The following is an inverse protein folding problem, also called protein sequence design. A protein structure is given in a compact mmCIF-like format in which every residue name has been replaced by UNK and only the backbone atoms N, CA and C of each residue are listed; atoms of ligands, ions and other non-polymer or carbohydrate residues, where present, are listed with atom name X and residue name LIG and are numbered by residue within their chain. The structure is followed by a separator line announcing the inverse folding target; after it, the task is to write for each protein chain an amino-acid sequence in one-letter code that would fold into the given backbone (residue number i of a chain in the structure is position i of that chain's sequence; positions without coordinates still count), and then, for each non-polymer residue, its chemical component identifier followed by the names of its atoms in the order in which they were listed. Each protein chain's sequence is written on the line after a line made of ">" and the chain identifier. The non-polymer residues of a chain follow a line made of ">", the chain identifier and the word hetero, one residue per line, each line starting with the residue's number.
data_IF_036826072608
#
_entry.id   IF_036826072608
#
_cell.length_a   1.000
_cell.length_b   1.000
_cell.length_c   1.000
_cell.angle_alpha   90.00
_cell.angle_beta   90.00
_cell.angle_gamma   90.00
#
_symmetry.space_group_name_H-M   'P 1'
#
loop_
_entity.id
_entity.type
_entity.pdbx_description
1 polymer ?
#
# COMPACT_ATOMS: atom_id res chain seq x y z
N UNK A 1 -4.85 9.67 17.34
CA UNK A 1 -3.48 9.33 16.87
C UNK A 1 -1.93 10.38 17.55
N UNK A 2 -1.00 9.08 18.16
CA UNK A 2 0.22 9.62 19.32
C UNK A 2 1.00 9.21 17.97
N UNK A 3 1.57 10.80 17.35
CA UNK A 3 2.87 10.90 16.70
C UNK A 3 4.02 10.57 17.76
N UNK A 4 4.90 9.38 18.19
CA UNK A 4 5.63 9.30 18.68
C UNK A 4 7.09 8.95 18.20
N UNK A 5 7.24 10.53 18.81
CA UNK A 5 8.43 10.94 18.71
C UNK A 5 8.95 11.16 17.14
N UNK A 6 9.37 12.75 16.95
CA UNK A 6 9.77 12.88 15.81
C UNK A 6 11.52 13.37 16.28
N UNK A 7 12.27 12.39 15.81
CA UNK A 7 13.73 12.82 16.10
C UNK A 7 14.28 13.88 14.89
N UNK A 8 15.08 14.78 15.37
CA UNK A 8 15.68 15.81 14.64
C UNK A 8 16.90 15.16 14.68
N UNK A 9 17.67 15.18 13.50
CA UNK A 9 18.88 15.63 13.77
C UNK A 9 19.52 16.69 12.29
N UNK A 10 20.31 17.39 13.26
CA UNK A 10 20.62 18.41 12.40
C UNK A 10 22.63 18.65 12.12
N UNK A 11 22.64 18.73 10.70
CA UNK A 11 24.12 18.76 10.05
C UNK A 11 24.37 20.15 9.48
N UNK A 12 25.77 20.13 9.66
CA UNK A 12 26.90 21.51 8.36
C UNK A 12 27.56 20.53 7.77
N UNK A 13 27.94 21.12 6.23
CA UNK A 13 29.07 20.84 5.40
C UNK A 13 29.35 21.75 5.02
N UNK A 14 30.80 21.98 4.33
CA UNK A 14 31.27 22.71 3.61
C UNK A 14 31.02 22.39 2.59
N UNK A 15 30.66 22.32 1.50
CA UNK A 15 31.03 22.12 -0.01
C UNK A 15 31.86 23.25 -1.15
N UNK A 16 32.67 22.58 -1.60
CA UNK A 16 33.37 23.48 -2.72
C UNK A 16 32.39 23.30 -3.63
N UNK A 17 32.08 24.54 -4.36
CA UNK A 17 31.38 24.45 -6.01
C UNK A 17 31.61 25.42 -6.66
N UNK A 18 32.55 25.54 -7.61
CA UNK A 18 33.26 26.15 -8.80
C UNK A 18 34.45 27.71 -7.97
N UNK A 19 35.11 26.93 -6.57
CA UNK A 19 36.02 27.78 -5.76
C UNK A 19 35.40 28.37 -4.71
N UNK A 20 33.92 28.31 -5.44
CA UNK A 20 33.15 29.10 -3.73
C UNK A 20 33.14 27.93 -2.47
N UNK A 21 33.66 28.57 -1.37
CA UNK A 21 32.76 27.46 -0.32
C UNK A 21 31.12 27.84 0.12
N UNK A 22 30.71 27.22 0.23
CA UNK A 22 29.09 27.45 0.50
C UNK A 22 28.98 26.32 1.65
N UNK A 23 28.35 27.11 3.25
CA UNK A 23 27.87 25.89 4.17
C UNK A 23 26.44 25.82 3.70
N UNK A 24 26.31 24.09 3.83
CA UNK A 24 24.97 24.06 4.04
C UNK A 24 24.86 23.27 4.79
N UNK A 25 23.21 23.54 5.56
CA UNK A 25 22.72 23.38 6.48
C UNK A 25 21.88 22.02 6.49
N UNK A 26 21.65 20.81 6.74
CA UNK A 26 21.12 20.12 6.36
C UNK A 26 20.27 19.62 7.82
N UNK A 27 18.94 19.22 7.43
CA UNK A 27 17.95 18.32 8.60
C UNK A 27 17.91 17.03 8.40
N UNK A 28 17.31 16.27 9.34
CA UNK A 28 16.44 15.18 9.10
C UNK A 28 15.47 14.77 10.06
N UNK A 29 14.80 14.86 9.89
CA UNK A 29 13.28 14.04 10.81
C UNK A 29 13.04 12.64 10.67
N UNK A 30 12.54 11.80 11.65
CA UNK A 30 12.25 10.57 11.20
C UNK A 30 11.06 10.40 12.00
N UNK A 31 9.88 10.20 11.50
CA UNK A 31 8.81 10.04 12.32
C UNK A 31 7.63 8.66 11.96
N UNK A 32 7.76 8.32 13.14
CA UNK A 32 6.88 6.80 13.10
C UNK A 32 5.29 6.94 13.19
N UNK A 33 4.48 6.08 12.11
CA UNK A 33 3.27 6.41 11.76
C UNK A 33 2.55 4.91 12.40
N UNK A 34 1.75 5.23 13.20
CA UNK A 34 0.45 3.70 13.57
C UNK A 34 -0.56 3.69 13.22
N UNK A 35 -1.20 2.30 12.44
CA UNK A 35 -2.19 2.03 10.99
C UNK A 35 -3.27 1.74 12.58
N UNK A 36 -4.30 2.39 12.64
CA UNK A 36 -5.03 0.64 13.36
C UNK A 36 -5.64 -0.22 12.54
N UNK A 37 -6.32 -1.10 12.83
CA UNK A 37 -7.21 -1.93 12.11
C UNK A 37 -8.36 -1.30 10.73
N UNK A 38 -8.85 -0.37 11.89
CA UNK A 38 -9.52 0.19 10.64
C UNK A 38 -9.38 0.95 9.90
N UNK A 39 -8.18 1.83 10.11
CA UNK A 39 -7.48 2.53 8.79
C UNK A 39 -6.91 1.67 8.16
N UNK A 40 -6.54 0.38 8.35
CA UNK A 40 -5.91 -0.80 7.23
C UNK A 40 -7.19 -1.40 6.49
N UNK A 41 -8.15 -1.63 6.98
CA UNK A 41 -9.46 -2.23 6.27
C UNK A 41 -9.98 -0.78 5.83
N UNK A 42 -9.88 0.32 5.50
CA UNK A 42 -10.03 1.42 4.54
C UNK A 42 -9.36 1.85 3.59
N UNK A 43 -8.08 1.28 3.43
CA UNK A 43 -7.00 1.21 2.69
C UNK A 43 -6.83 -0.12 1.81
N UNK A 44 -7.45 -0.94 2.40
CA UNK A 44 -7.60 -2.02 1.73
C UNK A 44 -8.93 -2.20 0.68
N UNK A 45 -10.13 -1.07 0.98
CA UNK A 45 -10.86 -1.06 0.35
C UNK A 45 -10.46 -0.31 -0.85
N UNK A 46 -9.61 0.82 -0.57
CA UNK A 46 -9.62 1.88 -1.76
C UNK A 46 -8.66 1.11 -2.58
N UNK A 47 -7.84 0.19 -2.03
CA UNK A 47 -6.89 -0.81 -3.11
C UNK A 47 -7.68 -1.36 -3.80
N UNK A 48 -8.86 -2.02 -3.50
CA UNK A 48 -9.70 -3.36 -4.27
C UNK A 48 -10.29 -2.39 -5.09
N UNK A 49 -10.69 -1.37 -5.26
CA UNK A 49 -11.09 -0.16 -5.67
C UNK A 49 -10.18 0.46 -6.77
N UNK A 50 -9.23 0.81 -6.58
CA UNK A 50 -7.74 0.79 -7.31
C UNK A 50 -7.70 -0.16 -8.56
N UNK A 51 -7.27 -1.35 -8.20
CA UNK A 51 -7.29 -2.69 -9.02
C UNK A 51 -8.91 -3.12 -9.74
N UNK A 52 -9.75 -2.54 -9.53
CA UNK A 52 -10.79 -2.91 -10.23
C UNK A 52 -10.68 -3.66 -11.39
N UNK A 53 -9.57 -2.91 -12.57
CA UNK A 53 -9.64 -3.44 -13.66
C UNK A 53 -9.35 -4.45 -14.31
N UNK A 54 -8.41 -4.99 -13.19
CA UNK A 54 -7.21 -6.02 -13.80
C UNK A 54 -7.02 -6.98 -12.59
N UNK A 55 -7.64 -6.50 -11.03
CA UNK A 55 -7.63 -7.91 -10.16
C UNK A 55 -8.86 -7.67 -8.99
N UNK A 56 -8.55 -8.86 -7.95
CA UNK A 56 -9.17 -8.46 -6.99
C UNK A 56 -8.41 -8.96 -5.36
N UNK A 57 -9.01 -8.48 -4.87
CA UNK A 57 -8.34 -8.51 -3.44
C UNK A 57 -9.16 -9.30 -2.52
N UNK A 58 -8.40 -10.40 -1.98
CA UNK A 58 -8.79 -11.18 -1.01
C UNK A 58 -8.17 -11.27 0.59
N UNK A 59 -8.71 -11.09 1.45
CA UNK A 59 -8.04 -11.17 2.99
C UNK A 59 -8.46 -11.85 3.64
N UNK A 60 -7.39 -12.80 4.47
CA UNK A 60 -7.60 -14.14 5.37
C UNK A 60 -9.30 -15.01 4.18
N UNK A 61 -9.06 -15.08 2.90
CA UNK A 61 -10.17 -15.68 2.74
C UNK A 61 -9.68 -17.51 2.66
N UNK A 62 -10.53 -18.06 3.32
CA UNK A 62 -10.77 -19.57 3.20
C UNK A 62 -12.15 -20.24 2.35
N UNK A 63 -11.34 -20.65 1.31
CA UNK A 63 -12.50 -20.76 0.10
C UNK A 63 -13.94 -21.93 0.59
N UNK A 64 -13.58 -22.55 1.75
CA UNK A 64 -14.39 -23.94 2.39
C UNK A 64 -15.34 -22.65 3.06
N UNK A 65 -15.16 -20.97 3.90
CA UNK A 65 -15.84 -20.71 4.67
C UNK A 65 -15.99 -19.59 4.18
N UNK A 66 -16.42 -18.78 3.36
CA UNK A 66 -16.57 -17.80 2.27
C UNK A 66 -17.14 -16.52 2.70
N UNK A 67 -18.31 -16.74 3.60
CA UNK A 67 -19.19 -15.96 4.30
C UNK A 67 -19.21 -16.22 5.69
N UNK A 68 -18.28 -16.58 6.16
CA UNK A 68 -18.91 -16.65 7.85
C UNK A 68 -19.22 -14.89 8.54
N UNK A 69 -18.97 -15.16 10.01
CA UNK A 69 -19.33 -13.90 10.49
C UNK A 69 -18.21 -13.25 10.83
N UNK A 70 -18.16 -12.07 10.03
CA UNK A 70 -17.03 -10.96 10.43
C UNK A 70 -16.26 -10.42 8.70
N UNK A 71 -16.98 -11.30 7.68
CA UNK A 71 -16.77 -11.02 6.59
C UNK A 71 -16.91 -9.73 5.61
N UNK A 72 -16.09 -8.61 5.27
CA UNK A 72 -16.38 -7.32 4.61
C UNK A 72 -16.47 -8.05 3.07
N UNK A 73 -17.60 -7.41 2.51
CA UNK A 73 -17.37 -8.17 0.71
C UNK A 73 -18.51 -6.85 0.45
N UNK A 74 -17.51 -6.50 -0.66
CA UNK A 74 -17.51 -5.12 -1.49
C UNK A 74 -18.32 -5.55 -3.12
N UNK A 75 -19.49 -5.56 -3.17
CA UNK A 75 -19.71 -6.19 -4.74
C UNK A 75 -19.80 -5.33 -5.43
N UNK A 76 -19.01 -4.92 -6.14
CA UNK A 76 -18.68 -4.53 -7.81
C UNK A 76 -17.23 -5.01 -8.30
N UNK A 77 -17.60 -4.99 -9.91
CA UNK A 77 -16.29 -5.40 -10.50
C UNK A 77 -15.51 -5.35 -10.16
N UNK A 78 -14.33 -6.42 -9.52
CA UNK A 78 -12.89 -6.13 -8.70
C UNK A 78 -13.49 -5.11 -7.67
N UNK A 79 -13.91 -6.25 -6.63
CA UNK A 79 -14.27 -6.18 -5.33
C UNK A 79 -13.11 -6.42 -4.25
N UNK A 80 -13.60 -6.37 -3.44
CA UNK A 80 -12.34 -7.03 -2.11
C UNK A 80 -13.15 -7.71 -1.11
N UNK A 81 -12.60 -8.79 -0.77
CA UNK A 81 -13.15 -9.93 -0.25
C UNK A 81 -12.14 -9.51 1.31
N UNK A 82 -12.70 -9.35 2.41
CA UNK A 82 -11.65 -8.93 4.07
C UNK A 82 -12.56 -9.92 5.38
N UNK A 83 -11.68 -11.15 5.54
CA UNK A 83 -12.26 -11.51 6.92
C UNK A 83 -11.74 -10.75 7.60
N UNK A 84 -12.36 -9.97 8.90
CA UNK A 84 -12.29 -9.26 9.29
C UNK A 84 -11.40 -9.58 11.04
N UNK A 85 -12.24 -10.95 10.85
CA UNK A 85 -11.95 -12.13 12.24
C UNK A 85 -9.93 -11.89 12.28
N UNK A 86 -9.78 -11.75 13.32
CA UNK A 86 -8.47 -11.76 13.16
C UNK A 86 -7.11 -11.18 12.78
N UNK A 87 -7.86 -10.29 11.93
CA UNK A 87 -6.92 -9.56 11.29
C UNK A 87 -5.29 -9.29 11.96
N UNK A 88 -4.57 -9.14 11.31
CA UNK A 88 -3.01 -9.66 11.55
C UNK A 88 -2.06 -9.29 10.47
N UNK A 89 -0.51 -8.86 10.82
CA UNK A 89 0.02 -8.70 9.68
C UNK A 89 0.61 -9.94 9.12
N UNK A 90 0.55 -10.78 9.52
CA UNK A 90 0.65 -12.76 8.95
C UNK A 90 -0.79 -12.61 7.99
N UNK A 91 -1.52 -11.89 8.43
CA UNK A 91 -3.06 -12.36 7.58
C UNK A 91 -2.64 -12.27 5.73
N UNK A 92 -3.13 -13.41 5.36
CA UNK A 92 -2.88 -13.70 3.65
C UNK A 92 -3.66 -12.63 2.99
N UNK A 93 -3.06 -12.13 1.84
CA UNK A 93 -3.29 -10.93 1.18
C UNK A 93 -3.26 -11.67 -0.46
N UNK A 94 -4.45 -12.00 -1.04
CA UNK A 94 -4.15 -12.78 -2.36
C UNK A 94 -4.67 -11.77 -3.15
N UNK A 95 -4.12 -11.71 -4.25
CA UNK A 95 -4.97 -10.69 -5.81
C UNK A 95 -4.38 -11.52 -6.82
N UNK A 96 -6.44 -12.08 -7.31
CA UNK A 96 -6.37 -12.48 -8.42
C UNK A 96 -6.61 -11.56 -9.64
N UNK A 97 -5.36 -11.90 -10.82
CA UNK A 97 -5.33 -11.39 -11.50
C UNK A 97 -6.01 -11.69 -12.84
N UNK A 98 -6.84 -10.70 -13.19
CA UNK A 98 -8.27 -10.69 -13.99
C UNK A 98 -7.48 -10.82 -15.84
N UNK A 99 -6.44 -10.00 -16.34
CA UNK A 99 -5.89 -9.72 -17.30
C UNK A 99 -5.00 -11.81 -17.60
N UNK A 100 -4.80 -12.30 -16.97
CA UNK A 100 -4.54 -13.56 -17.11
C UNK A 100 -5.55 -14.68 -17.60
N UNK A 101 -6.72 -13.87 -17.98
CA UNK A 101 -7.72 -14.73 -18.48
C UNK A 101 -8.25 -14.37 -19.92
N UNK A 102 -7.22 -13.77 -20.52
CA UNK A 102 -7.39 -14.47 -22.21
C UNK A 102 -7.15 -16.01 -22.22
N UNK A 103 -7.00 -16.76 -21.67
CA UNK A 103 -6.96 -18.21 -21.59
C UNK A 103 -8.18 -18.68 -22.12
N UNK A 104 -8.93 -19.44 -23.27
CA UNK A 104 -10.10 -19.57 -23.86
C UNK A 104 -10.54 -21.01 -22.86
N UNK A 105 -9.71 -21.79 -21.95
CA UNK A 105 -9.72 -22.29 -20.93
C UNK A 105 -10.13 -22.25 -19.24
N UNK A 106 -11.33 -21.76 -18.87
CA UNK A 106 -11.69 -21.53 -17.51
C UNK A 106 -11.67 -22.52 -16.75
N UNK A 107 -10.66 -23.50 -16.53
CA UNK A 107 -10.95 -24.32 -15.29
C UNK A 107 -9.76 -24.11 -14.47
N UNK A 108 -8.57 -22.99 -15.00
CA UNK A 108 -7.80 -22.93 -14.18
C UNK A 108 -7.67 -21.61 -13.31
N UNK A 109 -8.29 -20.86 -12.31
CA UNK A 109 -8.32 -20.02 -12.06
C UNK A 109 -6.67 -19.96 -11.39
N UNK A 110 -5.80 -19.02 -11.69
CA UNK A 110 -4.44 -19.02 -10.87
C UNK A 110 -4.57 -17.60 -10.50
N UNK A 111 -4.33 -18.20 -9.14
CA UNK A 111 -4.42 -17.31 -7.73
C UNK A 111 -3.07 -16.90 -7.58
N UNK A 112 -2.68 -15.59 -8.17
CA UNK A 112 -1.61 -14.96 -8.44
C UNK A 112 -0.85 -14.35 -7.05
N UNK A 113 0.11 -14.67 -6.58
CA UNK A 113 0.95 -14.47 -5.21
C UNK A 113 0.26 -13.89 -4.22
N UNK A 114 0.85 -15.01 -3.24
CA UNK A 114 0.60 -14.99 -1.71
C UNK A 114 1.52 -13.98 -1.05
N UNK A 115 0.26 -13.05 -0.66
CA UNK A 115 1.18 -11.30 -0.12
C UNK A 115 0.76 -12.05 1.28
N UNK A 116 1.24 -10.90 2.19
CA UNK A 116 0.78 -10.46 3.56
C UNK A 116 0.23 -9.28 3.82
N UNK A 117 -0.32 -9.01 4.67
CA UNK A 117 -0.15 -7.52 5.38
C UNK A 117 1.30 -6.29 5.68
N UNK A 118 2.08 -7.28 6.29
CA UNK A 118 3.26 -7.09 6.40
C UNK A 118 3.51 -6.74 5.16
N UNK A 119 3.27 -7.44 4.03
CA UNK A 119 4.30 -7.25 2.80
C UNK A 119 3.67 -6.02 2.04
N UNK A 120 2.37 -5.74 2.11
CA UNK A 120 1.31 -4.49 1.96
C UNK A 120 2.19 -3.44 2.30
N UNK A 121 2.14 -2.96 3.99
CA UNK A 121 2.47 -2.31 4.59
C UNK A 121 4.30 -1.34 4.98
N UNK A 122 5.08 -2.58 4.21
CA UNK A 122 6.25 -2.90 3.69
C UNK A 122 6.81 -2.18 2.65
N UNK A 123 5.64 -2.26 1.54
CA UNK A 123 5.36 -1.61 0.15
C UNK A 123 5.25 -0.24 0.08
N UNK A 124 4.42 0.40 1.79
CA UNK A 124 3.76 1.28 1.74
C UNK A 124 5.20 2.52 2.01
N UNK A 125 5.50 1.68 2.97
CA UNK A 125 7.21 2.48 3.57
C UNK A 125 8.03 2.14 2.70
N UNK A 126 8.27 1.74 1.71
CA UNK A 126 8.98 1.30 0.57
C UNK A 126 9.21 2.77 -0.29
N UNK A 127 7.96 3.05 -0.74
CA UNK A 127 7.33 3.88 -1.25
C UNK A 127 7.56 4.88 -0.92
N UNK A 128 7.71 5.29 -0.10
CA UNK A 128 8.18 6.55 1.40
C UNK A 128 9.23 7.17 1.09
N UNK A 129 9.93 5.83 1.45
CA UNK A 129 11.62 5.77 1.50
C UNK A 129 12.27 6.09 0.17
N UNK A 130 11.80 5.42 -0.38
CA UNK A 130 12.12 5.45 -2.29
C UNK A 130 12.97 7.16 -2.70
N UNK A 131 13.96 7.11 -2.83
CA UNK A 131 14.31 8.37 -2.99
C UNK A 131 13.59 8.86 -4.88
N UNK A 132 13.19 8.18 -5.62
CA UNK A 132 12.71 8.39 -6.98
C UNK A 132 11.41 7.88 -7.04
N UNK A 133 10.58 8.29 -6.04
CA UNK A 133 9.40 7.94 -5.74
C UNK A 133 8.92 9.73 -6.33
N UNK A 134 7.51 9.53 -6.83
CA UNK A 134 6.76 10.93 -7.06
C UNK A 134 6.71 11.60 -5.59
N UNK A 135 7.13 12.71 -5.51
CA UNK A 135 6.64 13.77 -3.93
C UNK A 135 5.27 13.87 -4.08
N UNK A 136 4.85 14.16 -5.28
CA UNK A 136 3.11 13.71 -5.16
C UNK A 136 2.39 12.47 -4.45
N UNK A 137 2.64 11.36 -4.86
CA UNK A 137 2.26 10.41 -4.14
C UNK A 137 3.01 9.94 -3.00
N UNK A 138 4.11 10.60 -2.65
CA UNK A 138 4.88 10.39 -1.39
C UNK A 138 4.02 11.19 -0.43
N UNK A 139 4.02 12.71 -0.67
CA UNK A 139 3.10 13.34 0.05
C UNK A 139 1.51 13.05 0.12
N UNK A 140 0.95 12.32 -0.52
CA UNK A 140 -0.40 12.04 -0.22
C UNK A 140 -0.61 11.12 0.17
N UNK A 141 0.67 9.92 0.45
CA UNK A 141 0.58 8.96 1.94
C UNK A 141 0.92 9.39 3.08
N UNK A 142 1.85 10.38 3.06
CA UNK A 142 2.24 11.01 4.31
C UNK A 142 1.31 11.71 5.02
N UNK A 143 0.44 12.41 4.05
CA UNK A 143 -1.07 13.39 4.47
C UNK A 143 -1.68 12.29 4.73
N UNK A 144 -2.39 11.16 4.31
CA UNK A 144 -3.28 9.91 4.51
C UNK A 144 -3.33 9.69 6.15
N UNK A 145 -1.43 9.06 6.22
CA UNK A 145 -1.15 8.61 7.67
C UNK A 145 -1.25 9.41 8.61
N UNK A 146 -0.63 10.67 8.87
CA UNK A 146 -0.84 11.71 9.79
C UNK A 146 -1.97 12.05 10.08
N UNK A 147 -3.10 12.25 9.34
CA UNK A 147 -4.73 12.58 8.81
C UNK A 147 -5.67 12.27 9.67
N UNK A 148 -5.27 10.77 9.48
CA UNK A 148 -5.93 9.88 9.15
C UNK A 148 -7.33 9.54 7.80
N UNK A 149 -7.04 10.59 7.03
CA UNK A 149 -7.93 10.64 5.78
C UNK A 149 -7.22 10.24 4.53
N UNK A 150 -7.97 9.40 4.76
CA UNK A 150 -7.52 7.83 2.99
C UNK A 150 -8.13 8.58 1.94
N UNK A 151 -8.81 10.23 2.17
CA UNK A 151 -9.10 10.41 0.83
C UNK A 151 -8.01 11.30 0.13
N UNK A 152 -7.17 11.04 0.71
CA UNK A 152 -5.72 11.68 0.16
C UNK A 152 -4.99 10.63 -1.35
N UNK A 153 -5.55 9.37 -0.87
CA UNK A 153 -5.10 8.29 -1.56
C UNK A 153 -6.03 8.34 -2.76
N UNK A 154 -6.23 8.60 -4.21
CA UNK A 154 -7.07 7.95 -5.09
C UNK A 154 -6.92 6.52 -6.01
N UNK A 155 -7.91 6.43 -6.45
CA UNK A 155 -7.64 5.10 -6.94
C UNK A 155 -6.28 4.77 -7.73
N UNK A 156 -5.67 6.03 -8.55
CA UNK A 156 -4.47 5.61 -9.33
C UNK A 156 -3.51 5.67 -8.11
N UNK A 157 -3.57 5.57 -6.89
CA UNK A 157 -2.45 6.03 -5.70
C UNK A 157 -2.29 4.14 -4.92
N UNK A 158 -3.77 3.92 -5.02
CA UNK A 158 -3.43 2.82 -4.71
C UNK A 158 -3.29 1.69 -5.81
N UNK A 159 -3.28 1.50 -6.44
CA UNK A 159 -3.26 0.57 -7.94
C UNK A 159 -1.70 0.85 -7.97
N UNK A 160 -1.12 1.66 -7.87
CA UNK A 160 -0.17 2.30 -8.06
C UNK A 160 0.91 1.34 -6.66
N UNK A 161 0.49 0.91 -5.74
CA UNK A 161 0.78 0.45 -4.41
C UNK A 161 0.80 -0.82 -4.28
N UNK A 162 -0.79 -1.30 -4.80
CA UNK A 162 -1.13 -2.63 -5.14
C UNK A 162 0.10 -3.48 -6.20
N UNK A 163 0.29 -2.98 -7.50
CA UNK A 163 0.92 -2.84 -8.41
C UNK A 163 2.61 -3.14 -7.67
N UNK A 164 3.02 -2.27 -7.26
CA UNK A 164 4.21 -2.75 -6.67
C UNK A 164 4.17 -3.78 -5.54
N UNK A 165 3.14 -4.01 -4.44
CA UNK A 165 3.34 -4.76 -3.60
C UNK A 165 3.21 -6.16 -4.28
N UNK A 166 2.15 -6.51 -5.45
CA UNK A 166 2.14 -7.60 -5.81
C UNK A 166 2.97 -8.15 -7.19
N UNK A 167 3.59 -7.38 -7.58
CA UNK A 167 4.60 -7.42 -8.37
C UNK A 167 6.18 -7.48 -8.39
N UNK A 168 6.03 -6.09 -7.99
CA UNK A 168 7.39 -5.24 -7.47
C UNK A 168 7.23 -4.48 -8.41
N UNK A 169 6.87 -4.16 -9.64
CA UNK A 169 6.73 -3.15 -10.24
C UNK A 169 5.58 -3.28 -11.39
N UNK A 170 5.38 -2.06 -12.05
CA UNK A 170 4.02 -1.77 -12.69
C UNK A 170 3.91 -2.42 -13.97
N UNK A 171 2.63 -2.96 -13.94
CA UNK A 171 2.30 -4.51 -14.59
C UNK A 171 1.35 -3.70 -15.91
N UNK A 172 0.67 -2.71 -15.07
CA UNK A 172 -0.60 -2.55 -15.78
C UNK A 172 -0.78 -1.14 -15.61
N UNK A 173 -1.13 -0.55 -16.71
CA UNK A 173 -0.92 1.43 -16.89
C UNK A 173 -1.58 1.29 -17.91
#
# INVERSE_FOLDING_TARGET
>A
MTIKETTWTISSTDKKQHGKKEKLFSFSATTNYQISEEDLISLLITAGQGISYWGQIYVNFEPNKPYEKGFLKIEREGGIYINVNNLNLDSNLFCLDYQCYEIEDKSEIEIHKDKTIRDFINTIKSIIEHPNTKASLRNSIIDSLASKDYGYLDALDMDYIMQKCIFGELVYG
#
